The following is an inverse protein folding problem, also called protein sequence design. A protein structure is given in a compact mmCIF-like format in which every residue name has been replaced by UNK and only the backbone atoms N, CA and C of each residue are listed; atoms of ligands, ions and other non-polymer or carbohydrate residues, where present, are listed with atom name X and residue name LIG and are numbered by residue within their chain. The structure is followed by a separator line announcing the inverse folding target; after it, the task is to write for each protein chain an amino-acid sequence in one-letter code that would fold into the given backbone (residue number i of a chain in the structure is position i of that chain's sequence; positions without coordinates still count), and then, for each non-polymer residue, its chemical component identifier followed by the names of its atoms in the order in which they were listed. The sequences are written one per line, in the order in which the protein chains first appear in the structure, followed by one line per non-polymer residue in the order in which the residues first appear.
data_IF_542689284782
#
_entry.id   IF_542689284782
#
_cell.length_a   1.000
_cell.length_b   1.000
_cell.length_c   1.000
_cell.angle_alpha   90.00
_cell.angle_beta   90.00
_cell.angle_gamma   90.00
#
_symmetry.space_group_name_H-M   'P 1'
#
loop_
_entity.id
_entity.type
_entity.pdbx_description
1 polymer ?
#
# COMPACT_ATOMS: atom_id res chain seq x y z
N UNK A 1 -13.79 1.72 -16.46
CA UNK A 1 -14.52 1.85 -15.24
C UNK A 1 -12.99 2.97 -14.96
N UNK A 2 -13.48 3.87 -13.95
CA UNK A 2 -12.17 4.94 -12.99
C UNK A 2 -12.20 4.09 -11.42
N UNK A 3 -10.68 4.08 -11.05
CA UNK A 3 -10.88 4.22 -9.94
C UNK A 3 -11.14 5.40 -8.89
N UNK A 4 -11.67 4.51 -8.24
CA UNK A 4 -12.43 5.75 -7.24
C UNK A 4 -11.64 6.40 -6.05
N UNK A 5 -10.78 5.80 -5.60
CA UNK A 5 -10.17 5.97 -5.00
C UNK A 5 -8.33 5.92 -4.72
N UNK A 6 -7.62 6.60 -5.28
CA UNK A 6 -5.79 6.17 -4.95
C UNK A 6 -5.34 6.66 -3.76
N UNK A 7 -5.19 5.80 -2.68
CA UNK A 7 -4.81 6.21 -1.52
C UNK A 7 -2.99 5.75 -1.53
N UNK A 8 -2.69 7.10 -1.42
CA UNK A 8 -0.85 7.16 -1.43
C UNK A 8 -0.21 7.42 0.00
N UNK A 9 -0.10 6.24 0.74
CA UNK A 9 0.71 6.30 1.86
C UNK A 9 1.82 6.90 1.59
N UNK A 10 2.19 7.77 2.75
CA UNK A 10 3.18 9.10 2.31
C UNK A 10 3.94 9.98 3.72
N UNK A 11 4.69 9.99 3.79
CA UNK A 11 5.79 11.03 5.23
C UNK A 11 5.18 12.08 4.86
N UNK A 12 5.19 12.74 5.60
CA UNK A 12 4.79 14.36 5.88
C UNK A 12 5.63 15.35 5.18
N UNK A 13 7.12 14.96 5.34
CA UNK A 13 8.24 16.04 4.45
C UNK A 13 7.83 15.61 3.18
N UNK A 14 7.32 15.01 2.39
CA UNK A 14 6.95 14.49 1.00
C UNK A 14 5.40 15.17 0.77
N UNK A 15 4.89 15.56 1.49
CA UNK A 15 3.33 15.40 1.25
C UNK A 15 3.44 16.66 0.01
N UNK A 16 4.33 17.52 -0.03
CA UNK A 16 4.16 18.45 -1.21
C UNK A 16 4.36 18.03 -2.21
N UNK A 17 4.72 16.86 -2.80
CA UNK A 17 5.21 15.99 -3.86
C UNK A 17 3.99 15.79 -4.65
N UNK A 18 3.04 15.16 -3.89
CA UNK A 18 1.44 15.09 -4.26
C UNK A 18 0.44 16.07 -4.23
N UNK A 19 0.24 17.08 -3.67
CA UNK A 19 -0.25 18.00 -3.86
C UNK A 19 -1.47 18.23 -4.72
N UNK A 20 -0.73 18.41 -6.23
CA UNK A 20 -1.71 18.44 -7.30
C UNK A 20 -2.15 17.03 -8.17
N UNK A 21 -2.04 16.29 -7.10
CA UNK A 21 -2.13 14.57 -7.90
C UNK A 21 -3.60 14.46 -7.36
N UNK A 22 -4.47 13.67 -8.32
CA UNK A 22 -5.96 13.55 -7.73
C UNK A 22 -6.05 12.32 -6.88
N UNK A 23 -5.27 12.18 -5.58
CA UNK A 23 -4.86 11.43 -4.59
C UNK A 23 -5.65 11.39 -3.30
N UNK A 24 -5.97 10.59 -2.49
CA UNK A 24 -5.88 10.93 -1.23
C UNK A 24 -4.33 10.30 -0.18
N UNK A 25 -4.13 11.47 0.53
CA UNK A 25 -2.98 11.45 1.41
C UNK A 25 -3.25 10.22 2.44
N UNK A 26 -2.86 8.77 2.40
CA UNK A 26 -2.48 8.55 4.25
C UNK A 26 -0.95 9.18 4.75
N UNK A 27 -1.50 9.59 5.98
CA UNK A 27 0.18 9.93 6.50
C UNK A 27 0.91 8.69 7.46
N UNK A 28 1.76 8.71 7.16
CA UNK A 28 2.88 7.57 7.81
C UNK A 28 3.60 8.25 8.69
N UNK A 29 2.56 8.82 9.79
CA UNK A 29 3.24 9.54 10.71
C UNK A 29 3.01 8.95 12.25
N UNK A 30 1.85 8.21 12.04
CA UNK A 30 1.20 7.92 13.63
C UNK A 30 1.56 5.90 14.00
N UNK A 31 1.66 6.12 15.10
CA UNK A 31 2.21 4.29 15.28
C UNK A 31 1.31 3.95 16.32
N UNK A 32 0.99 2.99 16.58
CA UNK A 32 0.85 2.36 17.79
C UNK A 32 2.18 1.90 18.95
N UNK A 33 2.31 2.69 20.33
CA UNK A 33 3.37 2.33 21.04
C UNK A 33 2.81 1.28 22.23
N UNK A 34 3.51 1.88 23.19
CA UNK A 34 3.44 1.08 23.98
C UNK A 34 2.14 0.75 25.30
N UNK A 35 1.03 -0.15 25.78
CA UNK A 35 0.77 0.43 26.59
C UNK A 35 -1.64 0.66 26.04
N UNK A 36 -1.34 0.44 24.67
CA UNK A 36 -1.52 1.20 23.60
C UNK A 36 -1.46 2.36 23.97
N UNK A 37 -0.89 3.54 23.42
CA UNK A 37 -1.47 4.88 22.78
C UNK A 37 -0.89 4.99 21.58
N UNK A 38 -1.19 6.24 21.39
CA UNK A 38 -1.19 6.53 19.84
C UNK A 38 0.06 7.45 19.73
N UNK A 39 1.13 7.41 19.13
CA UNK A 39 2.22 8.46 19.38
C UNK A 39 2.27 9.09 17.61
N UNK A 40 2.94 10.29 17.59
CA UNK A 40 3.11 10.32 16.37
C UNK A 40 5.01 10.92 16.49
N UNK A 41 5.48 10.33 15.07
CA UNK A 41 6.77 11.36 14.78
C UNK A 41 7.00 12.41 15.19
N UNK A 42 8.02 12.40 15.96
CA UNK A 42 8.68 14.11 16.27
C UNK A 42 9.20 14.70 15.53
N UNK A 43 9.18 16.18 15.33
CA UNK A 43 9.51 17.18 14.61
C UNK A 43 8.76 17.33 13.43
N UNK A 44 7.58 16.14 12.76
CA UNK A 44 6.48 16.66 11.94
C UNK A 44 5.65 17.44 12.25
N UNK A 45 5.58 18.39 11.32
CA UNK A 45 4.12 18.83 11.20
C UNK A 45 2.72 18.20 11.01
N UNK A 46 1.94 18.29 11.92
CA UNK A 46 0.64 17.48 12.30
C UNK A 46 -0.27 17.74 10.67
N UNK A 47 0.18 16.52 9.93
CA UNK A 47 -0.95 17.06 8.67
C UNK A 47 -2.47 17.20 8.95
N UNK A 48 -3.60 17.88 7.66
CA UNK A 48 -4.87 17.98 8.29
C UNK A 48 -5.39 17.41 6.70
N UNK A 49 -6.48 16.73 6.92
CA UNK A 49 -7.27 16.03 5.57
C UNK A 49 -6.64 14.62 5.59
N UNK A 50 -7.42 13.86 4.62
CA UNK A 50 -6.43 12.76 4.04
C UNK A 50 -6.93 11.48 5.25
N UNK A 51 -6.09 10.73 5.11
CA UNK A 51 -6.47 9.40 6.33
C UNK A 51 -5.27 9.48 6.75
N UNK A 52 -5.65 8.74 8.23
CA UNK A 52 -4.40 8.30 9.40
C UNK A 52 -3.72 7.03 8.49
N UNK A 53 -2.55 6.98 8.88
CA UNK A 53 -1.53 5.57 8.30
C UNK A 53 -1.16 5.17 9.58
N UNK A 54 -1.57 3.89 10.19
CA UNK A 54 -1.64 3.33 11.73
C UNK A 54 -0.78 2.35 11.52
N UNK A 55 0.88 2.46 11.68
CA UNK A 55 2.07 1.17 12.18
C UNK A 55 1.79 0.89 13.37
N UNK A 56 2.26 -0.01 13.70
CA UNK A 56 2.42 -0.93 14.98
C UNK A 56 3.13 -1.70 15.45
N UNK A 57 4.46 -1.31 14.60
CA UNK A 57 5.78 -1.95 14.78
C UNK A 57 6.63 -1.84 16.10
N UNK A 58 6.05 -0.66 16.78
CA UNK A 58 6.51 -0.42 18.18
C UNK A 58 5.45 -0.69 19.53
N UNK A 59 4.41 -1.44 19.25
CA UNK A 59 3.81 -2.45 19.87
C UNK A 59 3.70 -3.06 20.44
N UNK A 60 3.75 -3.56 22.43
CA UNK A 60 4.16 -4.54 23.05
C UNK A 60 3.29 -5.47 22.77
N UNK A 61 2.15 -5.20 22.71
CA UNK A 61 0.96 -6.43 22.64
C UNK A 61 0.12 -6.43 24.29
N UNK A 62 0.20 -5.11 24.94
CA UNK A 62 -0.27 -5.25 26.28
C UNK A 62 -1.19 -4.12 26.00
N UNK A 63 -2.19 -3.98 26.89
CA UNK A 63 -3.42 -3.27 27.47
C UNK A 63 -4.52 -3.03 26.31
N UNK A 64 -5.53 -2.13 26.66
CA UNK A 64 -6.98 -2.52 26.29
C UNK A 64 -6.82 -1.56 25.14
N UNK A 65 -7.80 -2.29 23.70
CA UNK A 65 -7.75 -1.41 22.90
C UNK A 65 -8.79 -0.39 22.82
N UNK A 66 -9.97 -0.48 23.27
CA UNK A 66 -10.92 0.89 23.78
C UNK A 66 -10.04 2.41 23.79
N UNK A 67 -9.79 2.35 24.88
CA UNK A 67 -9.00 3.60 25.25
C UNK A 67 -7.91 3.85 24.10
N UNK A 68 -7.22 3.15 23.10
CA UNK A 68 -6.34 3.53 21.82
C UNK A 68 -6.95 3.59 20.88
N UNK A 69 -8.11 3.29 21.08
CA UNK A 69 -9.10 3.49 19.64
C UNK A 69 -10.01 4.78 19.81
N UNK A 70 -9.79 4.86 20.92
CA UNK A 70 -10.57 6.50 21.26
C UNK A 70 -9.33 7.72 21.05
N UNK A 71 -8.03 7.86 21.09
CA UNK A 71 -7.43 8.39 20.81
C UNK A 71 -7.02 8.86 19.70
N UNK A 72 -7.12 7.08 18.90
CA UNK A 72 -7.24 7.20 17.22
C UNK A 72 -8.03 7.84 16.59
N UNK A 73 -9.67 8.03 17.42
CA UNK A 73 -10.08 8.53 16.37
C UNK A 73 -10.67 10.44 16.95
N UNK A 74 -9.80 10.92 18.30
CA UNK A 74 -10.43 11.81 18.60
C UNK A 74 -8.93 12.66 17.58
N UNK A 75 -7.65 12.40 17.23
CA UNK A 75 -6.88 12.28 16.79
C UNK A 75 -7.52 12.50 15.56
N UNK A 76 -8.02 11.73 14.62
CA UNK A 76 -8.74 11.95 13.73
C UNK A 76 -9.48 12.85 13.22
N UNK A 77 -10.35 13.21 13.99
CA UNK A 77 -11.62 14.39 14.38
C UNK A 77 -10.86 15.45 14.04
N UNK A 78 -9.99 15.74 15.24
CA UNK A 78 -9.31 16.89 15.21
C UNK A 78 -7.92 17.54 13.86
N UNK A 79 -7.74 16.41 13.40
CA UNK A 79 -7.20 16.68 12.20
C UNK A 79 -7.71 16.77 10.99
N UNK A 80 -9.13 16.34 10.23
CA UNK A 80 -10.06 16.81 9.52
C UNK A 80 -9.34 15.11 8.81
N UNK A 81 -9.18 14.12 9.29
CA UNK A 81 -9.03 12.69 8.54
C UNK A 81 -10.59 11.91 8.22
N UNK A 82 -10.73 11.48 6.95
CA UNK A 82 -11.72 11.34 6.87
C UNK A 82 -11.76 9.29 7.24
N UNK A 83 -10.13 8.84 7.24
CA UNK A 83 -10.47 7.16 7.74
C UNK A 83 -9.02 7.17 8.10
N UNK A 84 -9.02 5.87 8.06
CA UNK A 84 -7.86 4.86 8.85
C UNK A 84 -7.10 3.76 7.89
N UNK A 85 -5.86 3.84 7.71
CA UNK A 85 -5.64 2.77 7.23
C UNK A 85 -4.46 1.83 7.95
N UNK A 86 -4.49 0.76 8.46
CA UNK A 86 -3.88 -0.23 9.53
C UNK A 86 -2.82 -1.03 8.51
N UNK A 87 -1.31 -0.45 9.31
CA UNK A 87 -0.42 -1.09 8.36
C UNK A 87 0.29 -1.77 9.21
N UNK A 88 -0.35 -2.80 9.81
CA UNK A 88 -0.04 -3.95 10.63
C UNK A 88 0.46 -5.20 9.89
N UNK A 89 2.06 -4.90 9.49
CA UNK A 89 2.90 -5.63 9.18
C UNK A 89 3.26 -7.11 9.95
N UNK A 90 3.18 -6.69 10.99
CA UNK A 90 3.14 -8.18 12.76
C UNK A 90 2.02 -9.35 11.89
N UNK A 91 2.69 -10.67 11.73
CA UNK A 91 1.79 -11.80 11.64
C UNK A 91 0.65 -11.29 12.62
N UNK A 92 -0.72 -12.26 12.49
CA UNK A 92 -2.04 -11.91 13.52
C UNK A 92 -1.57 -12.12 14.96
N UNK A 93 -2.04 -11.07 15.48
CA UNK A 93 -1.95 -10.78 16.70
C UNK A 93 -3.69 -10.77 17.60
N UNK A 94 -3.41 -11.36 18.72
CA UNK A 94 -4.92 -11.08 19.18
C UNK A 94 -5.39 -9.64 19.70
N UNK A 95 -4.04 -8.91 20.22
CA UNK A 95 -4.14 -7.65 20.65
C UNK A 95 -4.81 -6.64 19.25
N UNK A 96 -4.11 -6.70 18.14
CA UNK A 96 -4.19 -6.16 16.66
C UNK A 96 -5.88 -6.14 16.29
N UNK A 97 -6.28 -7.67 16.89
CA UNK A 97 -7.73 -7.98 16.32
C UNK A 97 -8.44 -7.18 16.80
N UNK A 98 -8.41 -7.17 18.00
CA UNK A 98 -9.28 -6.48 19.42
C UNK A 98 -9.56 -4.77 18.61
N UNK A 99 -8.45 -4.05 18.43
CA UNK A 99 -8.05 -2.53 18.10
C UNK A 99 -9.00 -2.93 16.84
N UNK A 100 -8.66 -3.64 15.71
CA UNK A 100 -9.06 -3.44 14.31
C UNK A 100 -11.05 -3.73 14.57
N UNK A 101 -11.78 -4.50 15.28
CA UNK A 101 -12.98 -4.65 15.25
C UNK A 101 -13.40 -3.20 15.94
N UNK A 102 -12.57 -2.93 17.26
CA UNK A 102 -13.20 -1.63 18.11
C UNK A 102 -12.82 -0.47 16.78
N UNK A 103 -11.75 -0.12 15.95
CA UNK A 103 -11.77 0.73 15.25
C UNK A 103 -13.04 0.49 13.80
N UNK A 104 -13.04 -0.54 13.63
CA UNK A 104 -14.23 -0.98 12.25
C UNK A 104 -16.03 -0.43 12.95
N UNK A 105 -16.07 -0.79 14.56
CA UNK A 105 -16.73 -0.55 15.25
C UNK A 105 -17.57 1.48 14.91
N UNK A 106 -16.23 2.07 15.37
CA UNK A 106 -15.93 3.42 15.31
C UNK A 106 -16.17 4.34 13.91
N UNK A 107 -15.14 3.55 13.26
CA UNK A 107 -15.43 4.42 12.22
C UNK A 107 -16.78 4.35 11.06
N UNK A 108 -16.75 2.80 11.34
CA UNK A 108 -18.54 2.65 10.93
C UNK A 108 -19.55 3.47 11.43
N UNK A 109 -19.56 3.99 12.23
CA UNK A 109 -20.86 4.98 13.19
C UNK A 109 -20.68 6.52 12.40
N UNK A 110 -19.08 6.72 11.85
CA UNK A 110 -18.64 8.05 11.16
C UNK A 110 -18.72 8.01 9.82
N UNK A 111 -19.50 6.85 8.91
CA UNK A 111 -18.67 6.45 7.59
C UNK A 111 -17.62 6.46 6.94
N UNK A 112 -16.44 6.78 7.88
CA UNK A 112 -15.55 6.49 7.59
C UNK A 112 -15.07 5.20 7.27
N UNK A 113 -13.48 5.51 5.90
CA UNK A 113 -13.02 4.02 5.76
C UNK A 113 -12.45 3.52 6.70
N UNK A 114 -12.31 2.12 7.35
CA UNK A 114 -11.05 1.49 7.30
C UNK A 114 -11.01 0.62 6.65
N UNK A 115 -9.35 0.45 6.87
CA UNK A 115 -8.75 -0.42 5.45
C UNK A 115 -7.35 -1.29 6.57
N UNK A 116 -7.28 -2.25 6.09
CA UNK A 116 -6.82 -3.41 7.10
C UNK A 116 -5.80 -4.75 6.34
N UNK A 117 -4.89 -4.89 6.61
CA UNK A 117 -4.33 -5.84 6.08
C UNK A 117 -5.04 -7.50 5.88
N UNK A 118 -4.45 -8.50 4.98
CA UNK A 118 -5.70 -9.55 4.54
C UNK A 118 -5.92 -10.29 6.32
N UNK A 119 -4.89 -10.48 6.86
CA UNK A 119 -4.68 -10.78 8.26
C UNK A 119 -5.90 -10.81 8.87
N UNK A 120 -6.35 -9.42 8.99
CA UNK A 120 -7.37 -8.84 9.78
C UNK A 120 -8.57 -8.88 9.02
N UNK A 121 -8.89 -9.16 7.79
CA UNK A 121 -10.08 -8.85 6.87
C UNK A 121 -11.02 -9.63 7.59
N UNK A 122 -10.77 -10.23 8.47
CA UNK A 122 -12.46 -10.85 9.42
C UNK A 122 -12.85 -10.59 10.62
N UNK A 123 -11.55 -9.39 10.91
CA UNK A 123 -12.08 -8.45 11.89
C UNK A 123 -13.23 -7.92 12.02
N UNK A 124 -13.73 -6.84 10.90
CA UNK A 124 -14.51 -6.09 10.93
C UNK A 124 -15.51 -6.35 9.50
N UNK A 125 -16.50 -6.44 9.14
CA UNK A 125 -17.38 -6.36 8.16
C UNK A 125 -17.59 -5.11 7.20
N UNK A 126 -17.17 -4.27 7.94
CA UNK A 126 -17.08 -2.84 7.42
C UNK A 126 -15.64 -2.54 6.35
N UNK A 127 -14.86 -2.82 7.32
CA UNK A 127 -13.69 -2.83 6.60
C UNK A 127 -13.29 -3.33 5.09
N UNK A 128 -12.15 -2.32 4.01
CA UNK A 128 -11.81 -2.73 2.82
C UNK A 128 -10.41 -3.52 3.60
N UNK A 129 -10.26 -5.10 2.85
CA UNK A 129 -8.65 -5.81 3.08
C UNK A 129 -8.02 -5.49 2.31
N UNK A 130 -7.11 -4.85 2.41
CA UNK A 130 -5.81 -4.52 1.46
C UNK A 130 -5.15 -6.36 0.95
N UNK A 131 -5.05 -6.36 -0.61
CA UNK A 131 -4.23 -7.45 -1.07
C UNK A 131 -3.18 -6.90 -1.78
N UNK A 132 -2.15 -7.59 -1.77
CA UNK A 132 -0.72 -7.11 -2.16
C UNK A 132 -0.56 -7.81 -3.88
N UNK A 133 0.16 -6.65 -4.32
CA UNK A 133 0.01 -7.11 -5.56
C UNK A 133 1.95 -7.56 -5.61
N UNK A 134 2.38 -7.81 -4.67
CA UNK A 134 3.71 -8.06 -4.93
C UNK A 134 3.44 -9.94 -4.61
N UNK A 135 3.74 -10.56 -5.56
CA UNK A 135 3.34 -12.01 -5.55
C UNK A 135 5.31 -12.27 -5.96
N UNK A 136 5.52 -13.51 -5.72
CA UNK A 136 6.98 -13.85 -6.33
C UNK A 136 5.99 -15.34 -6.98
N UNK A 137 4.86 -15.96 -6.96
CA UNK A 137 4.12 -16.80 -7.65
C UNK A 137 2.95 -16.59 -7.86
N UNK A 138 2.12 -17.73 -8.70
CA UNK A 138 0.54 -17.88 -8.59
C UNK A 138 -0.02 -16.62 -9.88
N UNK A 139 -1.11 -16.38 -9.82
CA UNK A 139 -1.59 -15.75 -10.58
C UNK A 139 -2.06 -14.21 -10.05
N UNK A 140 -1.43 -12.95 -9.91
CA UNK A 140 -2.47 -12.07 -9.02
C UNK A 140 -3.94 -11.87 -9.15
N UNK A 141 -4.28 -12.20 -10.58
CA UNK A 141 -5.87 -11.88 -10.98
C UNK A 141 -6.66 -13.22 -10.06
N UNK A 142 -6.31 -14.47 -10.04
CA UNK A 142 -6.75 -15.36 -9.11
C UNK A 142 -6.47 -15.00 -7.20
N UNK A 143 -5.46 -14.73 -7.28
CA UNK A 143 -5.52 -13.86 -5.68
C UNK A 143 -6.75 -12.79 -5.33
N UNK A 144 -6.61 -11.92 -6.47
CA UNK A 144 -7.81 -10.76 -5.93
C UNK A 144 -9.39 -11.58 -6.02
N UNK A 145 -9.54 -12.16 -7.05
CA UNK A 145 -10.87 -13.13 -6.57
C UNK A 145 -11.00 -13.91 -5.42
N UNK A 146 -9.93 -14.50 -5.24
CA UNK A 146 -10.21 -15.60 -4.04
C UNK A 146 -9.93 -14.56 -3.01
N UNK A 147 -9.74 -13.48 -2.89
CA UNK A 147 -9.96 -12.12 -2.10
C UNK A 147 -11.39 -11.78 -2.13
N UNK A 148 -11.74 -11.50 -3.29
CA UNK A 148 -13.16 -11.51 -3.27
C UNK A 148 -14.16 -12.29 -2.57
N UNK A 149 -13.95 -13.37 -3.08
CA UNK A 149 -15.04 -15.05 -2.59
C UNK A 149 -15.10 -14.95 -1.06
N UNK A 150 -13.68 -14.51 -0.45
CA UNK A 150 -13.02 -15.03 0.95
C UNK A 150 -13.91 -13.64 1.88
N UNK A 151 -13.48 -12.26 1.28
CA UNK A 151 -14.17 -11.08 2.12
C UNK A 151 -15.35 -9.87 1.61
N UNK A 152 -15.96 -10.41 0.31
CA UNK A 152 -16.62 -10.15 -0.30
C UNK A 152 -16.33 -9.11 -1.48
N UNK A 153 -17.20 -8.95 -2.07
CA UNK A 153 -16.64 -8.48 -3.81
C UNK A 153 -16.09 -7.13 -3.57
N UNK A 154 -16.87 -5.96 -2.95
CA UNK A 154 -16.59 -4.97 -2.70
C UNK A 154 -15.71 -4.39 -1.09
N UNK A 155 -15.50 -5.14 -0.59
CA UNK A 155 -14.67 -5.18 0.64
C UNK A 155 -12.72 -5.23 -0.10
N UNK A 156 -12.51 -5.51 -1.30
CA UNK A 156 -11.42 -5.84 -1.37
C UNK A 156 -10.51 -4.78 -2.25
N UNK A 157 -9.31 -3.80 -1.65
CA UNK A 157 -8.42 -3.05 -1.79
C UNK A 157 -7.35 -3.72 -2.37
N UNK A 158 -6.21 -2.80 -3.41
CA UNK A 158 -5.32 -3.34 -3.85
C UNK A 158 -4.19 -2.65 -3.20
N UNK A 159 -3.17 -3.71 -2.69
CA UNK A 159 -2.36 -2.74 -1.83
C UNK A 159 -0.68 -2.84 -3.45
N UNK A 160 -0.31 -1.41 -3.95
CA UNK A 160 -0.06 -1.73 -5.56
C UNK A 160 1.28 -1.29 -4.45
N UNK A 161 2.50 -2.49 -4.39
CA UNK A 161 3.38 -2.76 -4.10
C UNK A 161 4.34 -2.98 -5.46
N UNK A 162 5.78 -2.47 -5.65
CA UNK A 162 6.80 -2.75 -6.50
C UNK A 162 7.92 -3.63 -6.28
N UNK A 163 7.64 -5.08 -7.06
CA UNK A 163 8.24 -6.10 -6.38
C UNK A 163 9.94 -5.54 -7.50
N UNK A 164 10.88 -5.98 -6.77
CA UNK A 164 12.23 -6.03 -7.38
C UNK A 164 13.39 -6.78 -6.47
N UNK A 165 13.27 -8.50 -6.92
CA UNK A 165 13.64 -9.42 -5.65
C UNK A 165 15.16 -9.92 -6.99
N UNK A 166 15.74 -10.74 -6.23
CA UNK A 166 16.87 -11.62 -6.96
C UNK A 166 16.81 -12.83 -5.88
N UNK A 167 16.37 -13.71 -6.80
CA UNK A 167 16.67 -15.01 -6.40
C UNK A 167 17.44 -16.19 -6.47
N UNK A 168 18.31 -16.68 -5.76
CA UNK A 168 19.21 -17.81 -6.09
C UNK A 168 18.16 -19.21 -6.04
N UNK A 169 18.34 -20.01 -7.28
CA UNK A 169 17.95 -21.44 -7.48
C UNK A 169 18.28 -22.34 -6.90
N UNK A 170 17.99 -23.07 -6.61
CA UNK A 170 16.87 -23.16 -6.10
C UNK A 170 16.22 -22.42 -4.95
N UNK A 171 15.44 -21.83 -5.14
CA UNK A 171 14.74 -21.06 -3.89
C UNK A 171 14.25 -21.92 -3.04
N UNK A 172 14.14 -22.72 -1.97
CA UNK A 172 13.24 -23.43 -1.19
C UNK A 172 12.29 -22.75 0.01
N UNK A 173 12.49 -21.38 0.05
CA UNK A 173 11.41 -20.74 0.65
C UNK A 173 10.87 -19.64 0.08
N UNK A 174 10.90 -19.71 -1.25
CA UNK A 174 10.37 -18.71 -2.16
C UNK A 174 10.69 -17.24 -1.81
N UNK A 175 11.72 -16.89 -1.28
CA UNK A 175 12.23 -15.69 -0.72
C UNK A 175 13.20 -15.30 -1.44
N UNK A 176 13.58 -13.93 -2.08
CA UNK A 176 13.92 -12.92 -2.98
C UNK A 176 14.97 -12.58 -2.13
N UNK A 177 16.03 -11.43 -2.44
CA UNK A 177 16.54 -10.82 -1.66
C UNK A 177 16.38 -9.67 -2.49
N UNK A 178 15.51 -8.36 -1.79
CA UNK A 178 15.25 -7.65 -1.91
C UNK A 178 16.60 -6.60 -3.29
N UNK A 179 15.81 -5.97 -4.19
CA UNK A 179 16.89 -5.17 -4.68
C UNK A 179 16.63 -3.49 -4.71
N UNK A 180 17.13 -2.79 -4.69
CA UNK A 180 16.94 -1.10 -4.93
C UNK A 180 17.00 -1.18 -6.63
N UNK A 181 16.30 0.14 -6.99
CA UNK A 181 15.93 0.58 -8.56
C UNK A 181 17.23 0.50 -9.16
N UNK A 182 18.53 1.12 -8.14
CA UNK A 182 19.75 1.47 -8.94
C UNK A 182 20.70 0.19 -9.01
N UNK A 183 20.14 -0.65 -8.34
CA UNK A 183 21.21 -2.04 -8.19
C UNK A 183 20.02 -2.88 -9.55
N UNK A 184 18.93 -2.67 -9.58
CA UNK A 184 18.07 -3.74 -10.64
C UNK A 184 18.68 -2.76 -11.69
N UNK A 185 18.73 -1.36 -12.23
CA UNK A 185 19.31 -1.31 -13.01
C UNK A 185 20.60 -1.47 -13.67
N UNK A 186 21.93 -1.43 -12.52
CA UNK A 186 22.98 -1.36 -12.81
C UNK A 186 23.18 -3.28 -13.11
N UNK A 187 22.29 -4.49 -12.74
CA UNK A 187 22.50 -5.50 -13.44
C UNK A 187 22.17 -5.74 -14.66
N UNK A 188 20.69 -4.90 -14.77
CA UNK A 188 19.92 -5.03 -16.32
C UNK A 188 21.13 -4.90 -16.84
N UNK A 189 21.72 -3.18 -16.75
CA UNK A 189 23.17 -3.18 -17.84
C UNK A 189 24.54 -3.62 -17.91
N UNK A 190 24.32 -4.27 -17.08
CA UNK A 190 25.95 -4.85 -16.99
C UNK A 190 25.75 -6.40 -17.66
N UNK A 191 24.45 -6.55 -16.96
CA UNK A 191 24.35 -8.62 -17.74
C UNK A 191 23.63 -8.19 -19.15
N UNK A 192 23.04 -7.10 -19.81
CA UNK A 192 22.44 -7.35 -20.58
C UNK A 192 21.44 -8.59 -21.01
N UNK A 193 20.54 -8.65 -20.23
CA UNK A 193 19.65 -9.78 -19.96
C UNK A 193 18.58 -9.73 -21.23
N UNK A 194 18.21 -10.86 -21.84
CA UNK A 194 16.97 -10.97 -22.05
C UNK A 194 15.97 -10.97 -21.14
N UNK A 195 14.80 -9.81 -21.18
CA UNK A 195 14.18 -9.99 -20.18
C UNK A 195 12.15 -10.08 -20.97
N UNK A 196 11.42 -10.93 -19.90
CA UNK A 196 10.21 -11.43 -20.24
C UNK A 196 9.30 -10.92 -19.48
N UNK A 197 8.35 -11.37 -19.74
CA UNK A 197 6.95 -10.62 -18.90
C UNK A 197 6.05 -11.58 -18.73
N UNK A 198 5.71 -12.10 -17.22
CA UNK A 198 5.12 -12.58 -17.06
C UNK A 198 3.47 -11.85 -16.79
N UNK A 199 2.46 -13.02 -17.42
CA UNK A 199 1.01 -12.31 -17.90
C UNK A 199 0.47 -12.72 -16.51
N UNK A 200 0.54 -13.68 -15.31
CA UNK A 200 0.10 -14.14 -14.24
C UNK A 200 0.65 -12.72 -13.17
N UNK A 201 2.29 -12.69 -13.06
CA UNK A 201 2.54 -12.25 -11.86
C UNK A 201 2.22 -10.68 -12.83
N UNK A 202 1.91 -10.14 -13.42
CA UNK A 202 1.86 -8.96 -14.19
C UNK A 202 3.33 -7.92 -13.47
N UNK A 203 4.14 -8.98 -13.74
CA UNK A 203 5.72 -8.75 -13.75
C UNK A 203 6.61 -9.07 -14.57
N UNK A 204 7.40 -8.41 -14.98
CA UNK A 204 8.72 -8.60 -15.53
C UNK A 204 10.29 -9.56 -14.93
N UNK A 205 10.58 -10.15 -15.56
CA UNK A 205 11.89 -11.05 -15.03
C UNK A 205 12.90 -11.69 -15.92
N UNK A 206 14.08 -11.93 -15.11
CA UNK A 206 15.17 -12.07 -16.34
C UNK A 206 15.90 -13.03 -15.62
N UNK A 207 16.77 -14.40 -15.93
CA UNK A 207 17.78 -15.32 -15.24
C UNK A 207 19.15 -15.17 -15.46
N UNK A 208 19.88 -15.48 -14.90
CA UNK A 208 21.45 -15.38 -14.95
C UNK A 208 22.43 -16.32 -14.88
N UNK A 209 23.79 -16.48 -14.50
CA UNK A 209 24.21 -17.35 -14.03
C UNK A 209 25.57 -16.60 -13.65
N UNK A 210 25.42 -16.95 -12.05
CA UNK A 210 26.72 -15.84 -11.35
C UNK A 210 27.55 -17.14 -11.35
N UNK A 211 28.99 -16.96 -11.45
CA UNK A 211 30.49 -17.77 -11.38
C UNK A 211 30.09 -18.62 -9.78
N UNK A 212 29.72 -17.47 -8.92
CA UNK A 212 29.87 -17.52 -7.11
C UNK A 212 28.93 -18.17 -6.59
N UNK A 213 27.37 -17.90 -7.32
CA UNK A 213 26.43 -18.16 -6.46
C UNK A 213 25.19 -19.21 -7.44
N UNK A 214 25.85 -19.52 -8.76
CA UNK A 214 25.32 -20.17 -9.40
C UNK A 214 23.84 -19.63 -10.21
N UNK A 215 22.43 -20.28 -10.12
CA UNK A 215 21.40 -19.37 -11.18
C UNK A 215 20.68 -18.84 -10.34
N UNK A 216 20.19 -17.51 -10.76
CA UNK A 216 19.57 -16.52 -10.28
C UNK A 216 18.42 -16.01 -11.20
N UNK A 217 17.30 -16.06 -10.68
CA UNK A 217 15.83 -15.17 -11.21
C UNK A 217 16.05 -14.19 -10.51
N UNK A 218 15.75 -13.38 -11.21
CA UNK A 218 15.14 -11.84 -11.09
C UNK A 218 13.97 -11.22 -11.17
N UNK A 219 12.90 -10.96 -10.82
CA UNK A 219 11.82 -10.51 -10.48
C UNK A 219 11.24 -8.97 -10.47
N UNK A 220 10.76 -8.29 -10.98
CA UNK A 220 10.48 -6.67 -10.85
C UNK A 220 9.52 -5.74 -11.78
N UNK A 221 9.56 -5.04 -10.87
CA UNK A 221 8.19 -4.29 -12.00
C UNK A 221 8.80 -2.77 -12.41
N UNK A 222 7.82 -2.30 -13.54
CA UNK A 222 8.23 -0.92 -13.89
C UNK A 222 6.83 -0.25 -14.17
N UNK A 223 6.98 0.75 -14.50
CA UNK A 223 5.43 1.61 -14.78
C UNK A 223 4.43 1.00 -15.43
N UNK A 224 5.01 -0.13 -16.46
CA UNK A 224 4.02 -0.71 -17.73
C UNK A 224 3.24 -1.67 -16.86
N UNK A 225 4.64 -2.70 -15.92
CA UNK A 225 3.94 -3.74 -15.17
C UNK A 225 2.88 -3.36 -13.82
N UNK A 226 2.95 -1.66 -13.31
CA UNK A 226 2.15 -1.25 -12.13
C UNK A 226 1.15 -0.91 -13.00
N UNK A 227 0.57 -0.45 -14.03
CA UNK A 227 -0.34 -0.11 -14.48
C UNK A 227 -1.30 -1.48 -14.98
N UNK A 228 -0.51 -2.91 -15.59
CA UNK A 228 -0.78 -4.22 -15.77
C UNK A 228 -1.70 -4.21 -14.43
N UNK A 229 -0.89 -4.17 -13.44
CA UNK A 229 -1.80 -5.03 -12.15
C UNK A 229 -3.17 -3.88 -11.61
N UNK A 230 -2.94 -2.85 -12.08
CA UNK A 230 -4.28 -1.88 -11.93
C UNK A 230 -5.26 -2.06 -12.46
N UNK A 231 -4.84 -2.62 -14.29
CA UNK A 231 -6.39 -3.04 -14.93
C UNK A 231 -6.18 -4.54 -14.57
N UNK A 232 -5.64 -5.46 -14.30
CA UNK A 232 -6.23 -6.38 -13.69
C UNK A 232 -7.21 -6.35 -12.31
N UNK A 233 -6.69 -5.37 -11.17
CA UNK A 233 -7.86 -5.20 -10.18
C UNK A 233 -8.92 -4.68 -11.05
N UNK A 234 -8.57 -3.19 -11.50
CA UNK A 234 -10.11 -2.98 -12.46
C UNK A 234 -10.76 -3.96 -13.09
N UNK A 235 -10.37 -4.58 -13.90
CA UNK A 235 -11.11 -5.43 -14.42
C UNK A 235 -12.09 -6.78 -13.42
N UNK A 236 -11.76 -6.45 -11.96
CA UNK A 236 -12.65 -7.14 -11.14
C UNK A 236 -13.47 -6.22 -10.06
N UNK A 237 -13.43 -5.31 -10.56
CA UNK A 237 -14.49 -3.79 -9.98
C UNK A 237 -13.35 -3.30 -8.57
N UNK A 238 -12.30 -3.68 -8.29
CA UNK A 238 -11.59 -3.33 -7.45
C UNK A 238 -11.53 -1.82 -7.21
N UNK A 239 -12.02 -0.84 -6.50
CA UNK A 239 -11.78 0.40 -6.93
C UNK A 239 -10.93 1.22 -5.75
N UNK A 240 -10.64 0.69 -4.84
CA UNK A 240 -9.44 1.19 -4.44
C UNK A 240 -8.00 0.99 -4.41
N UNK A 241 -7.40 1.47 -4.38
CA UNK A 241 -5.78 0.91 -4.69
C UNK A 241 -4.72 1.96 -3.72
N UNK A 242 -3.81 1.37 -2.91
CA UNK A 242 -2.54 1.67 -2.10
C UNK A 242 -1.35 1.94 -2.38
N UNK A 243 -0.65 2.70 -3.19
CA UNK A 243 0.57 2.35 -3.24
C UNK A 243 1.32 3.95 -2.46
N UNK A 244 2.42 2.95 -1.75
CA UNK A 244 3.34 3.40 -1.40
C UNK A 244 4.47 4.73 -2.14
N UNK A 245 3.96 6.01 -1.42
CA UNK A 245 4.96 7.35 -2.49
C UNK A 245 5.97 6.75 -2.67
N UNK A 246 7.16 6.04 -2.52
CA UNK A 246 8.36 5.93 -2.90
C UNK A 246 8.60 4.88 -3.85
N UNK A 247 7.53 4.28 -4.20
CA UNK A 247 7.13 3.50 -4.94
C UNK A 247 6.90 3.99 -6.34
N UNK A 248 6.32 4.43 -6.64
CA UNK A 248 5.52 5.23 -7.92
C UNK A 248 5.87 6.77 -8.02
N UNK A 249 6.48 7.32 -7.44
CA UNK A 249 7.06 8.88 -7.58
C UNK A 249 7.45 9.42 -8.73
N UNK A 250 8.73 8.19 -9.65
CA UNK A 250 9.07 8.14 -10.47
C UNK A 250 8.17 7.47 -11.71
N UNK A 251 6.95 6.87 -11.81
CA UNK A 251 6.04 6.60 -12.42
C UNK A 251 4.74 6.90 -12.38
N UNK A 252 4.65 8.16 -12.03
CA UNK A 252 2.90 8.53 -12.03
C UNK A 252 2.55 8.73 -13.20
N UNK A 253 3.17 9.12 -14.39
CA UNK A 253 2.20 9.21 -15.40
C UNK A 253 2.24 8.09 -16.27
N UNK A 254 3.00 6.94 -15.79
CA UNK A 254 2.53 5.91 -16.22
C UNK A 254 1.28 4.94 -15.43
N UNK A 255 0.87 5.64 -14.38
CA UNK A 255 -0.53 5.28 -13.93
C UNK A 255 -1.13 6.34 -14.15
N UNK A 256 -0.97 7.18 -14.92
CA UNK A 256 -2.29 8.20 -15.06
C UNK A 256 -2.20 9.01 -14.14
N UNK A 257 -1.61 9.45 -13.25
CA UNK A 257 -1.49 10.44 -12.16
C UNK A 257 -0.75 11.57 -12.38
N UNK A 258 -1.65 12.14 -13.21
CA UNK A 258 -1.30 13.76 -13.54
C UNK A 258 -2.05 15.09 -12.78
N UNK A 259 -0.87 15.99 -12.61
CA UNK A 259 -0.93 16.73 -11.81
C UNK A 259 -2.69 17.43 -12.26
N UNK A 260 -3.34 18.22 -11.65
CA UNK A 260 -4.26 18.87 -11.76
C UNK A 260 -4.01 20.58 -12.47
N UNK A 261 -4.36 21.02 -13.63
CA UNK A 261 -4.60 22.10 -14.40
C UNK A 261 -4.49 23.00 -13.87
N UNK A 262 -3.80 23.82 -13.48
CA UNK A 262 -4.39 25.36 -12.58
C UNK A 262 -5.31 26.41 -13.43
N UNK A 263 -6.33 26.03 -13.31
CA UNK A 263 -7.53 26.92 -13.47
C UNK A 263 -7.04 28.44 -13.26
N UNK A 264 -6.89 29.55 -14.44
CA UNK A 264 -6.80 30.89 -14.32
C UNK A 264 -7.85 31.45 -13.75
N UNK A 265 -7.95 31.62 -12.76
CA UNK A 265 -9.33 32.30 -12.50
C UNK A 265 -8.53 33.58 -11.84
N UNK A 266 -9.01 34.36 -13.15
CA UNK A 266 -8.52 35.75 -12.51
C UNK A 266 -8.50 36.61 -13.86
N UNK A 267 -9.12 37.08 -14.80
CA UNK A 267 -9.45 38.73 -15.51
C UNK A 267 -10.80 38.38 -15.42
N UNK A 268 -11.28 39.32 -14.46
CA UNK A 268 -12.61 40.16 -14.41
C UNK A 268 -12.21 41.10 -15.50
N UNK A 269 -12.60 41.53 -16.70
CA UNK A 269 -12.68 42.51 -17.72
C UNK A 269 -13.49 43.55 -16.75
N UNK A 270 -13.24 44.88 -16.63
CA UNK A 270 -14.24 46.06 -16.27
C UNK A 270 -14.68 46.55 -17.39
#
# INVERSE_FOLDING_TARGET
MSLESIIVTITPDRLREIQRLPVIPAHAVYRMGRGPHLFRAHGSSAPRGGMMLLDCRTFDGLGAAPPFCQEVIQECSARGFTGVVCDFEAGRLPPLEQVVRELGGQCRRRNWPLIVPEQYGHCSEHALVMISSALSGGSLRQRLQEAQERFGRDRVALALQRVAEDFFLPSPSGSGTPLSQDELHRRIHQLSPSIFFSQELCARYFTYMSRESGAHFVLFDDGATLRRKLEAAQSLDIRTVLPPWPEIADVTVALGLYPAERTRTGQVLR
#
